data_IF_231063567093
#
_entry.id   IF_231063567093
#
_cell.length_a   1.000
_cell.length_b   1.000
_cell.length_c   1.000
_cell.angle_alpha   90.00
_cell.angle_beta   90.00
_cell.angle_gamma   90.00
#
_symmetry.space_group_name_H-M   'P 1'
#
loop_
_entity.id
_entity.type
_entity.pdbx_description
1 polymer ?
#
# COMPACT_ATOMS: atom_id res chain seq x y z
N UNK A 1 -55.16 31.19 -19.18
CA UNK A 1 -53.68 31.11 -19.28
C UNK A 1 -52.45 30.65 -18.40
N UNK A 2 -53.16 31.05 -17.07
CA UNK A 2 -52.68 30.44 -16.16
C UNK A 2 -51.79 29.41 -15.56
N UNK A 3 -52.83 28.03 -15.21
CA UNK A 3 -53.02 26.93 -15.42
C UNK A 3 -51.60 26.00 -15.67
N UNK A 4 -51.64 26.31 -17.11
CA UNK A 4 -50.54 25.38 -17.96
C UNK A 4 -49.65 25.96 -17.60
N UNK A 5 -49.04 26.98 -16.85
CA UNK A 5 -47.69 28.13 -16.14
C UNK A 5 -47.32 26.67 -15.14
N UNK A 6 -48.52 26.69 -14.17
CA UNK A 6 -48.53 26.23 -12.41
C UNK A 6 -48.02 24.53 -12.69
N UNK A 7 -48.85 23.58 -13.96
CA UNK A 7 -48.46 22.45 -13.97
C UNK A 7 -47.39 22.16 -14.56
N UNK A 8 -46.87 23.04 -15.02
CA UNK A 8 -45.34 22.82 -16.11
C UNK A 8 -44.54 23.19 -14.98
N UNK A 9 -44.30 23.53 -14.15
CA UNK A 9 -43.58 24.11 -13.20
C UNK A 9 -43.30 23.34 -11.62
N UNK A 10 -44.87 22.75 -11.90
CA UNK A 10 -44.59 21.52 -10.69
C UNK A 10 -44.16 20.11 -11.27
N UNK A 11 -44.44 19.95 -12.70
CA UNK A 11 -43.55 18.66 -13.41
C UNK A 11 -41.85 19.31 -13.32
N UNK A 12 -41.39 20.32 -13.74
CA UNK A 12 -40.45 20.33 -13.44
C UNK A 12 -39.22 20.21 -12.15
N UNK A 13 -40.26 20.55 -11.11
CA UNK A 13 -39.73 20.63 -9.20
C UNK A 13 -39.93 19.31 -8.90
N UNK A 14 -40.91 18.12 -9.77
CA UNK A 14 -40.83 16.78 -9.14
C UNK A 14 -39.44 16.09 -9.86
N UNK A 15 -39.35 16.26 -11.56
CA UNK A 15 -38.63 16.12 -11.95
C UNK A 15 -36.77 16.05 -11.92
N UNK A 16 -37.06 17.62 -11.40
CA UNK A 16 -35.51 18.00 -9.86
C UNK A 16 -35.12 17.48 -9.14
N UNK A 17 -36.46 17.10 -8.23
CA UNK A 17 -36.44 16.35 -7.22
C UNK A 17 -36.01 14.70 -7.36
N UNK A 18 -36.41 13.98 -8.39
CA UNK A 18 -36.44 12.45 -8.41
C UNK A 18 -34.96 12.35 -9.41
N UNK A 19 -34.05 13.48 -10.11
CA UNK A 19 -32.90 13.62 -10.53
C UNK A 19 -31.57 14.09 -8.73
N UNK A 20 -32.60 14.31 -7.94
CA UNK A 20 -31.45 15.03 -7.04
C UNK A 20 -31.26 13.55 -6.29
N UNK A 21 -32.08 12.22 -6.40
CA UNK A 21 -32.27 11.03 -5.46
C UNK A 21 -30.85 10.26 -6.15
N UNK A 22 -29.72 10.65 -6.40
CA UNK A 22 -28.76 9.51 -7.05
C UNK A 22 -27.76 9.45 -5.55
N UNK A 23 -28.44 7.96 -5.38
CA UNK A 23 -28.01 7.59 -3.94
C UNK A 23 -26.85 6.44 -5.06
N UNK A 24 -25.99 7.24 -4.04
CA UNK A 24 -24.68 6.58 -4.70
C UNK A 24 -24.21 5.12 -4.05
N UNK A 25 -24.65 4.03 -4.91
CA UNK A 25 -24.35 2.76 -4.19
C UNK A 25 -22.91 2.71 -3.84
N UNK A 26 -22.85 1.60 -2.69
CA UNK A 26 -21.47 1.61 -2.13
C UNK A 26 -21.20 0.05 -2.37
N UNK A 27 -20.66 -0.34 -3.31
CA UNK A 27 -20.24 -1.69 -3.65
C UNK A 27 -18.68 -1.78 -3.29
N UNK A 28 -19.08 -3.01 -2.59
CA UNK A 28 -18.16 -3.92 -1.96
C UNK A 28 -17.17 -4.18 -2.64
N UNK A 29 -15.84 -4.36 -3.27
CA UNK A 29 -15.12 -4.66 -4.16
C UNK A 29 -14.19 -5.99 -3.38
N UNK A 30 -13.26 -7.12 -4.45
CA UNK A 30 -12.80 -8.19 -3.90
C UNK A 30 -11.47 -7.33 -4.59
N UNK A 31 -10.24 -7.81 -3.80
CA UNK A 31 -9.13 -7.27 -4.41
C UNK A 31 -8.50 -8.68 -4.30
N UNK A 32 -7.44 -8.90 -5.31
CA UNK A 32 -6.85 -10.03 -5.39
C UNK A 32 -5.35 -9.87 -4.65
N UNK A 33 -4.77 -10.43 -3.53
CA UNK A 33 -3.71 -10.45 -3.13
C UNK A 33 -2.69 -10.28 -4.26
N UNK A 34 -1.94 -9.15 -3.87
CA UNK A 34 -0.19 -8.91 -4.94
C UNK A 34 -0.50 -8.59 -6.31
N UNK A 35 -1.96 -8.27 -6.76
CA UNK A 35 -2.73 -8.10 -8.03
C UNK A 35 -3.37 -9.56 -8.39
N UNK A 36 -2.79 -10.43 -8.31
CA UNK A 36 -3.12 -12.01 -8.86
C UNK A 36 -3.55 -12.92 -8.03
N UNK A 37 -3.63 -12.71 -6.29
CA UNK A 37 -4.55 -13.62 -5.33
C UNK A 37 -3.20 -14.98 -4.84
N UNK A 38 -2.34 -15.07 -5.64
CA UNK A 38 -1.70 -15.66 -5.40
C UNK A 38 -0.88 -15.59 -4.31
N UNK A 39 -1.22 -16.15 -3.34
CA UNK A 39 -0.21 -15.95 -1.95
C UNK A 39 0.86 -17.54 -1.88
N UNK A 40 2.14 -16.58 -2.20
CA UNK A 40 3.15 -17.28 -2.29
C UNK A 40 4.87 -16.23 -2.26
N UNK A 41 5.70 -17.08 -1.79
CA UNK A 41 7.12 -15.90 -1.43
C UNK A 41 7.64 -15.24 -2.84
N UNK A 42 7.10 -13.88 -2.23
CA UNK A 42 7.70 -13.23 -3.79
C UNK A 42 9.36 -13.25 -4.49
N UNK A 43 9.33 -12.99 -5.67
CA UNK A 43 10.53 -13.57 -6.45
C UNK A 43 11.23 -11.75 -6.35
N UNK A 44 11.94 -11.99 -5.39
CA UNK A 44 13.21 -10.93 -5.10
C UNK A 44 13.98 -10.59 -6.06
N UNK A 45 14.11 -11.06 -7.46
CA UNK A 45 14.51 -10.61 -8.34
C UNK A 45 13.77 -9.83 -9.40
N UNK A 46 12.66 -9.28 -9.08
CA UNK A 46 11.80 -8.80 -9.79
C UNK A 46 11.10 -7.32 -8.59
N UNK A 47 11.26 -7.54 -7.09
CA UNK A 47 10.80 -6.66 -6.10
C UNK A 47 12.11 -6.20 -5.52
N UNK A 48 13.33 -6.79 -5.36
CA UNK A 48 14.46 -6.09 -4.49
C UNK A 48 14.23 -6.80 -3.30
N UNK A 49 14.59 -6.57 -2.27
CA UNK A 49 14.68 -6.61 -0.75
C UNK A 49 13.41 -6.06 -0.53
N UNK A 50 12.36 -5.93 -1.29
CA UNK A 50 11.22 -4.87 -0.69
C UNK A 50 9.89 -6.32 -0.58
N UNK A 51 8.87 -6.16 0.03
CA UNK A 51 8.04 -7.11 -0.03
C UNK A 51 6.78 -6.52 -0.96
N UNK A 52 7.04 -7.51 -2.27
CA UNK A 52 5.90 -7.03 -3.68
C UNK A 52 4.00 -7.03 -3.12
N UNK A 53 3.98 -7.71 -2.17
CA UNK A 53 2.78 -7.32 -1.55
C UNK A 53 2.30 -6.07 -1.13
N UNK A 54 3.29 -5.74 0.02
CA UNK A 54 3.14 -4.09 0.28
C UNK A 54 3.43 -3.28 -0.79
N UNK A 55 4.08 -3.05 -1.81
CA UNK A 55 3.99 -2.68 -2.53
C UNK A 55 2.74 -2.48 -3.18
N UNK A 56 2.09 -3.20 -3.84
CA UNK A 56 0.66 -3.66 -4.39
C UNK A 56 -0.08 -2.91 -3.64
N UNK A 57 -0.26 -3.17 -2.20
CA UNK A 57 -1.36 -2.83 -1.25
C UNK A 57 -1.25 -1.53 -0.99
N UNK A 58 0.35 -0.67 -0.75
CA UNK A 58 0.48 0.55 -0.94
C UNK A 58 -0.19 1.65 -1.73
N UNK A 59 -0.43 0.86 -3.41
CA UNK A 59 -1.28 1.33 -4.69
C UNK A 59 -2.65 1.15 -4.36
N UNK A 60 -3.03 0.55 -3.48
CA UNK A 60 -4.28 -0.41 -3.74
C UNK A 60 -5.17 0.51 -2.16
N UNK A 61 -6.43 0.95 -2.83
CA UNK A 61 -7.55 1.58 -1.79
C UNK A 61 -8.69 1.15 -1.04
N UNK A 62 -8.38 0.30 -0.08
CA UNK A 62 -9.47 -0.24 0.92
C UNK A 62 -10.38 0.21 1.35
N UNK A 63 -11.51 -0.37 1.54
CA UNK A 63 -12.48 0.70 2.32
C UNK A 63 -13.46 -0.46 3.51
N UNK A 64 -13.81 -0.10 4.09
CA UNK A 64 -14.64 -1.21 5.17
C UNK A 64 -16.06 -1.59 4.08
N UNK A 65 -15.80 -2.55 3.99
CA UNK A 65 -16.81 -3.77 3.26
C UNK A 65 -15.90 -4.56 2.17
N UNK A 66 -15.22 -4.00 2.00
CA UNK A 66 -14.07 -4.58 0.85
C UNK A 66 -13.82 -6.04 1.17
N UNK A 67 -12.96 -6.66 0.53
CA UNK A 67 -12.38 -7.79 0.80
C UNK A 67 -11.05 -8.11 0.00
N UNK A 68 -10.73 -8.83 0.54
CA UNK A 68 -8.77 -9.51 0.07
C UNK A 68 -9.18 -11.24 -0.11
N UNK A 69 -8.79 -11.89 -1.15
CA UNK A 69 -8.76 -13.23 -1.50
C UNK A 69 -7.27 -13.49 -1.73
N UNK A 70 -7.20 -14.78 -0.96
CA UNK A 70 -5.67 -15.70 -1.08
C UNK A 70 -6.23 -16.65 -1.73
N UNK A 71 -4.92 -17.12 -2.33
CA UNK A 71 -4.67 -18.76 -3.59
C UNK A 71 -4.10 -19.54 -3.15
N UNK A 72 -3.19 -19.89 -2.37
CA UNK A 72 -2.29 -20.99 -1.79
C UNK A 72 -2.59 -22.28 -1.91
N UNK A 73 -1.48 -23.15 -1.52
CA UNK A 73 -1.55 -24.92 -1.47
C UNK A 73 -2.00 -25.26 -0.53
N UNK A 74 -2.95 -25.67 0.54
CA UNK A 74 -3.21 -26.04 1.65
C UNK A 74 -2.04 -27.32 1.99
N UNK A 75 -2.16 -27.09 3.32
CA UNK A 75 -1.18 -28.12 3.96
C UNK A 75 0.40 -27.80 3.41
N UNK A 76 0.63 -26.69 2.63
CA UNK A 76 2.01 -26.34 2.38
C UNK A 76 2.15 -24.72 2.64
N UNK A 77 0.96 -23.91 2.81
CA UNK A 77 0.90 -22.85 3.39
C UNK A 77 -0.76 -22.69 4.18
N UNK A 78 -0.67 -21.28 4.90
CA UNK A 78 -2.30 -20.95 5.31
C UNK A 78 -1.41 -19.28 4.93
N UNK A 79 -3.00 -18.34 5.25
CA UNK A 79 -2.82 -16.89 5.56
C UNK A 79 -2.81 -16.84 7.56
N UNK A 80 -2.32 -16.08 7.91
CA UNK A 80 -2.60 -15.94 9.18
C UNK A 80 -2.73 -14.38 9.26
N UNK A 81 -4.05 -14.36 9.78
CA UNK A 81 -4.16 -12.63 10.69
C UNK A 81 -3.33 -12.45 11.94
N UNK A 82 -2.43 -11.22 12.27
CA UNK A 82 -1.53 -10.90 13.18
C UNK A 82 -1.21 -10.03 14.09
N UNK A 83 -0.73 -9.44 15.06
CA UNK A 83 -0.61 -8.32 15.68
C UNK A 83 0.61 -7.74 14.58
N UNK A 84 0.83 -6.41 15.02
CA UNK A 84 2.07 -5.77 14.42
C UNK A 84 3.65 -6.50 14.62
N UNK A 85 3.36 -6.73 16.41
CA UNK A 85 4.74 -7.46 16.47
C UNK A 85 5.25 -8.51 16.42
N UNK A 86 3.89 -9.63 15.84
CA UNK A 86 4.01 -10.87 15.47
C UNK A 86 4.60 -10.51 13.54
N UNK A 87 3.82 -9.54 12.95
CA UNK A 87 4.00 -9.31 11.82
C UNK A 87 5.80 -9.14 11.35
N UNK A 88 6.04 -8.10 12.64
CA UNK A 88 7.38 -8.04 12.69
C UNK A 88 8.38 -8.86 12.68
N UNK A 89 8.34 -9.93 13.39
CA UNK A 89 9.24 -11.03 14.00
C UNK A 89 8.37 -12.20 13.28
N UNK A 90 7.76 -12.80 12.37
CA UNK A 90 7.00 -13.52 11.52
C UNK A 90 6.84 -14.58 12.55
N UNK A 91 5.87 -14.00 13.81
CA UNK A 91 5.24 -15.19 14.74
C UNK A 91 4.56 -15.52 14.56
N UNK A 92 4.50 -17.46 14.15
CA UNK A 92 3.12 -17.89 13.69
C UNK A 92 2.45 -18.65 14.47
N UNK A 93 3.06 -18.42 16.00
CA UNK A 93 2.15 -19.35 16.91
C UNK A 93 1.16 -18.64 17.90
N UNK A 94 1.35 -17.38 17.92
CA UNK A 94 -0.19 -17.08 18.26
C UNK A 94 -0.93 -16.27 17.32
N UNK A 95 -1.58 -16.53 16.45
CA UNK A 95 -2.27 -15.62 15.48
C UNK A 95 -3.57 -15.31 16.03
N UNK A 96 -4.17 -14.16 15.57
CA UNK A 96 -5.57 -13.64 15.78
C UNK A 96 -6.52 -14.54 14.90
N UNK A 97 -5.86 -15.31 13.95
CA UNK A 97 -7.15 -15.71 13.48
C UNK A 97 -6.42 -16.38 12.09
N UNK A 98 -6.95 -17.95 11.22
CA UNK A 98 -5.88 -18.64 10.83
C UNK A 98 -7.14 -19.55 9.99
N UNK A 99 -6.32 -19.25 8.16
CA UNK A 99 -6.90 -19.17 7.17
C UNK A 99 -6.08 -20.53 6.50
N UNK A 100 -6.54 -21.79 6.25
CA UNK A 100 -5.51 -23.00 5.78
C UNK A 100 -6.74 -24.04 4.76
N UNK A 101 -7.75 -23.56 4.30
CA UNK A 101 -8.52 -23.19 3.14
C UNK A 101 -8.31 -23.48 1.90
N UNK A 102 -6.80 -22.69 1.92
CA UNK A 102 -6.38 -22.64 0.13
C UNK A 102 -6.74 -21.39 -0.71
N UNK A 103 -8.11 -21.12 -0.08
CA UNK A 103 -8.77 -19.81 -1.19
C UNK A 103 -9.62 -19.09 -0.43
N UNK A 104 -8.84 -18.48 0.39
CA UNK A 104 -9.32 -17.31 1.72
C UNK A 104 -9.88 -16.30 0.66
N UNK A 105 -11.21 -16.07 1.33
CA UNK A 105 -11.73 -14.23 1.22
C UNK A 105 -12.11 -13.79 2.49
N UNK A 106 -11.40 -12.43 3.18
CA UNK A 106 -11.23 -11.89 4.35
C UNK A 106 -11.76 -10.45 3.73
N UNK A 107 -12.99 -10.28 4.84
CA UNK A 107 -13.58 -9.03 4.20
C UNK A 107 -13.37 -8.24 5.62
N UNK A 108 -13.00 -6.55 5.26
CA UNK A 108 -12.77 -5.88 5.89
C UNK A 108 -13.79 -4.97 6.74
N UNK A 109 -14.32 -5.68 8.08
CA UNK A 109 -15.19 -4.98 9.07
C UNK A 109 -14.88 -3.74 9.46
N UNK A 110 -13.61 -3.30 9.59
CA UNK A 110 -12.80 -2.08 10.52
C UNK A 110 -12.05 -1.51 9.56
N UNK A 111 -11.80 -0.26 9.68
CA UNK A 111 -10.63 0.46 9.35
C UNK A 111 -9.56 0.62 10.66
N UNK A 112 -8.48 0.74 9.41
CA UNK A 112 -7.19 0.61 10.01
C UNK A 112 -6.19 -0.46 9.72
N UNK A 113 -4.97 -0.52 10.25
CA UNK A 113 -4.48 -2.07 10.04
C UNK A 113 -5.01 -3.19 10.18
N UNK A 114 -4.39 -4.79 8.89
CA UNK A 114 -4.65 -5.21 9.18
C UNK A 114 -3.51 -6.09 8.81
N UNK A 115 -2.50 -7.08 9.35
CA UNK A 115 -1.68 -7.68 9.15
C UNK A 115 -1.16 -9.19 9.01
N UNK A 116 -1.06 -9.60 7.83
CA UNK A 116 -1.16 -10.81 7.34
C UNK A 116 0.33 -11.43 7.09
N UNK A 117 0.31 -12.93 7.45
CA UNK A 117 1.51 -13.05 7.11
C UNK A 117 1.40 -14.81 6.90
N UNK A 118 1.98 -15.33 5.84
CA UNK A 118 2.16 -16.76 5.70
C UNK A 118 2.67 -17.44 7.00
N UNK A 119 1.80 -18.65 7.46
CA UNK A 119 2.22 -20.05 8.38
C UNK A 119 3.23 -20.57 8.49
N UNK A 120 3.69 -20.77 7.23
CA UNK A 120 4.63 -21.18 7.08
C UNK A 120 5.98 -20.12 7.41
N UNK A 121 6.86 -20.15 8.39
CA UNK A 121 7.50 -19.13 9.02
C UNK A 121 8.68 -18.25 7.70
N UNK A 122 9.12 -19.90 7.30
CA UNK A 122 10.42 -19.53 6.39
C UNK A 122 9.67 -18.91 5.24
N UNK A 123 8.71 -18.97 4.43
CA UNK A 123 7.76 -17.96 3.83
C UNK A 123 7.78 -16.33 4.37
N UNK A 124 6.90 -16.73 5.50
CA UNK A 124 6.87 -15.11 6.02
C UNK A 124 8.37 -14.21 6.37
N UNK A 125 9.42 -14.85 6.55
CA UNK A 125 10.63 -14.33 6.74
C UNK A 125 11.39 -13.86 5.10
N UNK A 126 10.86 -14.76 4.16
CA UNK A 126 11.31 -14.71 2.72
C UNK A 126 10.47 -13.75 2.18
N UNK A 127 9.37 -13.04 2.85
CA UNK A 127 8.55 -11.65 2.91
C UNK A 127 7.11 -11.90 2.09
N UNK A 128 6.72 -13.26 2.29
CA UNK A 128 5.39 -13.55 2.20
C UNK A 128 4.63 -12.95 3.67
N UNK A 129 4.51 -11.96 3.87
CA UNK A 129 3.59 -10.91 4.11
C UNK A 129 3.21 -9.72 4.00
N UNK A 130 1.71 -9.30 4.17
CA UNK A 130 0.95 -8.11 3.37
C UNK A 130 0.33 -7.34 5.22
N UNK A 131 0.95 -5.61 4.48
CA UNK A 131 0.11 -5.30 5.83
C UNK A 131 -1.07 -4.77 4.53
N UNK A 132 -2.50 -4.82 5.46
CA UNK A 132 -3.52 -3.67 4.64
C UNK A 132 -3.75 -2.18 4.94
N UNK A 133 -3.44 -1.32 4.97
CA UNK A 133 -4.55 -0.31 5.51
C UNK A 133 -6.16 0.13 4.96
N UNK A 134 -6.84 -0.52 5.81
CA UNK A 134 -8.44 0.04 5.06
C UNK A 134 -8.46 1.30 5.68
N UNK A 135 -9.40 2.22 4.73
CA UNK A 135 -9.91 3.80 5.36
C UNK A 135 -10.75 3.97 5.64
N UNK A 136 -10.48 4.80 7.15
CA UNK A 136 -11.75 5.36 8.04
C UNK A 136 -12.47 5.66 7.15
N UNK A 137 -14.07 5.99 7.29
CA UNK A 137 -15.06 6.56 6.76
C UNK A 137 -15.27 7.83 6.91
N UNK A 138 -14.66 9.00 5.94
CA UNK A 138 -15.03 10.50 6.07
C UNK A 138 -16.31 10.96 6.55
N UNK A 139 -16.62 10.60 7.54
CA UNK A 139 -17.96 11.15 7.98
C UNK A 139 -18.42 12.74 6.67
N UNK A 140 -19.41 11.99 6.98
CA UNK A 140 -20.67 12.75 5.83
C UNK A 140 -21.38 14.29 6.72
N UNK A 141 -20.63 15.25 7.45
CA UNK A 141 -20.96 15.72 7.96
C UNK A 141 -20.39 16.80 7.55
N UNK A 142 -21.24 18.20 6.79
CA UNK A 142 -20.83 19.16 6.04
C UNK A 142 -20.53 20.00 6.53
N UNK A 143 -19.27 20.69 5.64
CA UNK A 143 -18.27 22.10 6.03
C UNK A 143 -17.79 22.03 7.16
N UNK A 144 -17.04 21.09 7.83
CA UNK A 144 -16.14 21.47 8.77
C UNK A 144 -15.72 22.79 8.30
N UNK A 145 -15.52 24.14 9.46
CA UNK A 145 -14.62 25.47 9.13
C UNK A 145 -13.31 24.85 8.50
N UNK A 146 -12.86 25.76 7.89
CA UNK A 146 -11.22 25.40 7.62
C UNK A 146 -10.82 26.10 9.34
N UNK A 147 -9.65 25.60 9.83
CA UNK A 147 -8.89 25.98 10.82
C UNK A 147 -8.28 27.84 10.96
N UNK A 148 -9.26 28.46 11.69
CA UNK A 148 -9.21 29.80 11.35
C UNK A 148 -7.25 30.07 11.94
N UNK A 149 -6.52 30.82 10.67
CA UNK A 149 -5.37 30.94 11.60
C UNK A 149 -5.25 31.69 12.70
N UNK A 150 -4.86 31.68 13.82
CA UNK A 150 -4.57 32.54 14.82
C UNK A 150 -4.19 33.64 14.72
N UNK A 151 -4.33 34.73 14.91
CA UNK A 151 -3.07 36.57 15.00
C UNK A 151 -2.40 35.86 15.99
N UNK A 152 -1.48 36.11 15.30
CA UNK A 152 0.26 35.59 15.87
C UNK A 152 0.37 37.35 16.77
N UNK A 153 -0.08 37.15 17.99
CA UNK A 153 -0.33 38.00 19.50
C UNK A 153 1.32 38.17 19.63
N UNK A 154 1.85 39.54 19.04
CA UNK A 154 2.91 39.70 19.19
C UNK A 154 3.69 40.17 21.15
N UNK A 155 3.95 39.27 21.66
CA UNK A 155 3.95 40.37 23.01
C UNK A 155 5.08 40.32 24.01
N UNK A 156 5.73 41.64 23.53
CA UNK A 156 6.69 42.27 24.01
C UNK A 156 7.01 41.99 25.51
N UNK A 157 7.98 41.32 26.02
CA UNK A 157 8.42 41.31 27.55
C UNK A 157 10.24 41.60 27.80
N UNK A 158 10.18 41.82 28.71
CA UNK A 158 12.05 42.68 28.68
C UNK A 158 13.13 41.63 29.48
N UNK A 159 14.67 41.60 28.93
CA UNK A 159 15.38 41.62 29.93
C UNK A 159 15.84 39.88 30.00
N UNK A 160 16.75 39.27 28.99
CA UNK A 160 17.51 37.89 29.46
C UNK A 160 18.85 38.88 29.34
N UNK A 161 20.22 38.48 30.35
CA UNK A 161 21.28 38.85 30.16
C UNK A 161 22.18 38.47 29.24
N UNK A 162 23.24 38.93 28.49
CA UNK A 162 24.17 38.37 27.54
C UNK A 162 24.56 37.42 27.71
N UNK A 163 25.26 36.80 26.92
CA UNK A 163 25.87 35.27 26.84
C UNK A 163 27.37 35.41 27.05
N UNK A 164 28.08 34.51 27.45
CA UNK A 164 29.87 34.59 27.42
C UNK A 164 30.23 34.19 25.57
N UNK A 165 31.05 35.09 25.38
CA UNK A 165 32.22 34.31 23.96
C UNK A 165 32.59 33.36 23.90
N UNK A 166 32.58 32.95 22.54
CA UNK A 166 33.36 31.64 22.50
C UNK A 166 34.70 31.30 22.27
N UNK A 167 35.58 29.93 22.83
CA UNK A 167 37.30 30.01 23.09
C UNK A 167 37.55 29.87 21.48
N UNK A 168 38.92 30.26 21.75
CA UNK A 168 39.59 30.63 20.06
C UNK A 168 39.97 29.21 19.33
N UNK A 169 40.08 29.41 18.20
CA UNK A 169 41.37 28.13 17.58
C UNK A 169 42.68 28.41 17.61
N UNK A 170 42.93 26.83 17.66
CA UNK A 170 44.28 26.61 16.94
C UNK A 170 44.70 25.52 17.86
N UNK A 171 45.38 24.91 17.81
CA UNK A 171 46.70 24.68 16.39
C UNK A 171 46.96 22.83 15.96
N UNK A 172 46.92 22.21 15.25
CA UNK A 172 47.74 21.50 14.50
C UNK A 172 48.40 20.19 14.83
N UNK A 173 48.85 19.55 13.96
CA UNK A 173 50.18 18.97 13.95
C UNK A 173 49.12 16.84 14.08
N UNK A 174 48.90 16.14 13.18
CA UNK A 174 50.02 15.54 11.97
C UNK A 174 49.61 14.86 10.90
N UNK A 175 49.83 14.46 9.58
CA UNK A 175 48.81 13.69 8.55
C UNK A 175 49.71 12.31 7.96
N UNK A 176 48.76 10.87 7.77
CA UNK A 176 48.99 9.96 6.89
C UNK A 176 50.06 9.34 6.86
N UNK A 177 50.27 8.34 6.65
CA UNK A 177 49.60 7.70 5.31
C UNK A 177 48.82 6.00 5.64
N UNK A 178 48.45 5.41 4.90
CA UNK A 178 48.06 5.30 3.23
C UNK A 178 46.64 4.05 2.84
N UNK A 179 46.55 4.24 1.85
CA UNK A 179 45.80 3.29 0.93
C UNK A 179 46.03 1.69 1.15
N UNK A 180 44.99 0.93 0.83
CA UNK A 180 45.08 0.17 -0.55
C UNK A 180 43.55 -0.36 -1.15
N UNK A 181 43.92 0.55 -2.42
CA UNK A 181 42.92 0.12 -3.64
C UNK A 181 43.49 -1.63 -3.86
N UNK A 182 42.59 -1.46 -4.25
CA UNK A 182 42.63 -3.07 -5.64
C UNK A 182 41.68 -3.17 -6.40
N UNK A 183 41.35 -2.49 -7.42
CA UNK A 183 40.93 -2.81 -8.91
C UNK A 183 41.67 -3.90 -9.38
N UNK A 184 41.15 -4.96 -9.48
CA UNK A 184 41.22 -6.63 -10.29
C UNK A 184 40.79 -6.81 -11.65
N UNK A 185 41.40 -7.04 -12.75
CA UNK A 185 40.59 -7.02 -14.00
C UNK A 185 39.71 -8.41 -14.31
N UNK A 186 38.92 -7.83 -15.36
CA UNK A 186 38.17 -8.83 -16.21
C UNK A 186 38.95 -9.75 -16.75
N UNK A 187 38.83 -10.73 -16.93
CA UNK A 187 38.98 -11.84 -18.42
C UNK A 187 37.82 -11.76 -19.21
N UNK A 188 37.65 -11.60 -21.05
CA UNK A 188 36.75 -11.48 -21.43
C UNK A 188 37.02 -13.58 -21.73
N UNK A 189 35.59 -14.08 -21.87
CA UNK A 189 35.58 -15.53 -22.88
C UNK A 189 34.02 -15.33 -23.11
N UNK A 190 33.91 -14.60 -24.83
CA UNK A 190 34.56 -15.66 -25.96
C UNK A 190 33.76 -16.92 -26.74
N UNK A 191 32.74 -16.66 -27.52
CA UNK A 191 31.87 -17.84 -28.36
C UNK A 191 30.36 -17.88 -27.37
N UNK A 192 29.26 -18.21 -28.20
CA UNK A 192 29.21 -18.37 -29.51
C UNK A 192 27.52 -18.04 -30.18
N UNK A 193 28.19 -17.87 -31.42
CA UNK A 193 27.16 -17.17 -31.98
C UNK A 193 25.82 -18.02 -32.52
N UNK A 194 24.54 -17.61 -31.96
CA UNK A 194 23.49 -18.39 -32.16
C UNK A 194 22.78 -17.38 -33.35
N UNK A 195 22.46 -17.69 -34.43
CA UNK A 195 21.28 -16.88 -35.11
C UNK A 195 20.39 -17.57 -35.77
N UNK A 196 19.35 -17.37 -36.62
CA UNK A 196 17.82 -17.66 -36.90
C UNK A 196 16.96 -18.66 -36.09
N UNK A 197 15.95 -17.87 -36.33
CA UNK A 197 14.78 -18.45 -35.56
C UNK A 197 13.62 -17.60 -35.69
N UNK A 198 12.93 -16.53 -36.69
CA UNK A 198 12.07 -16.35 -36.81
C UNK A 198 10.94 -16.86 -37.01
N UNK A 199 10.09 -17.71 -35.99
CA UNK A 199 8.99 -18.39 -36.52
C UNK A 199 7.52 -17.60 -36.26
N UNK A 200 6.99 -17.00 -37.02
CA UNK A 200 5.67 -15.93 -37.09
C UNK A 200 4.26 -17.15 -36.77
N UNK A 201 3.89 -17.50 -35.85
CA UNK A 201 3.24 -18.22 -35.62
C UNK A 201 1.51 -17.67 -35.39
N UNK A 202 1.21 -17.01 -36.84
CA UNK A 202 -0.36 -16.40 -36.59
C UNK A 202 -1.37 -17.20 -36.80
N UNK A 203 -1.90 -17.87 -35.98
CA UNK A 203 -3.24 -18.83 -36.80
C UNK A 203 -4.50 -18.12 -35.64
N UNK A 204 -5.50 -17.25 -36.65
CA UNK A 204 -7.09 -16.96 -35.69
C UNK A 204 -7.79 -18.08 -35.53
N UNK A 205 -8.93 -17.87 -35.06
CA UNK A 205 -10.55 -18.49 -35.30
C UNK A 205 -10.34 -20.01 -34.99
N UNK A 206 -10.84 -20.32 -34.07
CA UNK A 206 -12.11 -20.92 -33.86
C UNK A 206 -12.77 -20.74 -32.47
N UNK A 207 -13.51 -20.26 -31.88
CA UNK A 207 -15.31 -20.35 -32.36
C UNK A 207 -15.83 -21.72 -31.40
N UNK A 208 -15.98 -21.55 -30.11
CA UNK A 208 -17.15 -21.92 -29.46
C UNK A 208 -17.58 -20.62 -28.57
#
# INVERSE_FOLDING_TARGET
MAHGRVQRMQCWVVVACVVASVSTTASAFVFKAGGTGEWRVPDQQASGNVSAYNQWAEHTRFRVGDAIAFSYQPGNDSVLLVDKSSYDACNTNTPIDTFADGNTVFTFTRSGPYYFISGNKDNCNRNEKLIVVVMGERAANGTAPAPALAPSAGTTSPNSPPSPPPPPSGIEISPTPEQSVNAAARPRAAGIAGAAGLAIGTLFYALV
#
